data_IF_200809374665
#
_entry.id   IF_200809374665
#
_cell.length_a   1.000
_cell.length_b   1.000
_cell.length_c   1.000
_cell.angle_alpha   90.00
_cell.angle_beta   90.00
_cell.angle_gamma   90.00
#
_symmetry.space_group_name_H-M   'P 1'
#
loop_
_entity.id
_entity.type
_entity.pdbx_description
1 polymer ?
#
# COMPACT_ATOMS: atom_id res chain seq x y z
N UNK A 1 31.30 -11.78 -21.04
CA UNK A 1 31.33 -11.89 -19.81
C UNK A 1 32.83 -13.09 -19.88
N UNK A 2 32.91 -14.00 -20.60
CA UNK A 2 33.73 -14.82 -20.61
C UNK A 2 34.96 -14.21 -21.09
N UNK A 3 35.17 -13.09 -21.39
CA UNK A 3 36.42 -12.27 -20.97
C UNK A 3 36.72 -11.69 -19.97
N UNK A 4 35.87 -11.11 -19.15
CA UNK A 4 36.36 -10.72 -17.96
C UNK A 4 36.96 -11.34 -16.78
N UNK A 5 38.14 -11.14 -16.32
CA UNK A 5 38.76 -11.67 -15.32
C UNK A 5 38.33 -10.80 -13.71
N UNK A 6 37.59 -12.10 -12.93
CA UNK A 6 37.65 -11.55 -11.48
C UNK A 6 38.61 -11.91 -10.79
N UNK A 7 39.21 -10.63 -9.85
CA UNK A 7 40.23 -10.44 -8.90
C UNK A 7 39.91 -10.63 -7.80
N UNK A 8 40.53 -11.58 -6.85
CA UNK A 8 39.98 -11.39 -5.37
C UNK A 8 40.26 -9.65 -4.69
N UNK A 9 39.40 -9.52 -3.73
CA UNK A 9 39.82 -7.71 -2.89
C UNK A 9 39.11 -8.42 -1.66
N UNK A 10 39.60 -7.03 -1.00
CA UNK A 10 38.89 -7.22 1.03
C UNK A 10 37.28 -7.26 0.91
N UNK A 11 36.83 -6.84 -0.17
CA UNK A 11 35.24 -7.31 0.19
C UNK A 11 34.42 -7.87 -1.01
N UNK A 12 35.08 -8.52 -1.99
CA UNK A 12 34.86 -9.58 -2.92
C UNK A 12 35.60 -9.46 -3.88
N UNK A 13 35.33 -9.46 -5.57
CA UNK A 13 35.31 -9.69 -6.36
C UNK A 13 35.32 -8.10 -7.44
N UNK A 14 36.80 -7.98 -7.98
CA UNK A 14 36.78 -6.78 -8.81
C UNK A 14 36.87 -7.24 -10.29
N UNK A 15 36.46 -6.81 -11.19
CA UNK A 15 36.74 -6.90 -12.87
C UNK A 15 38.21 -6.39 -13.62
N UNK A 16 39.08 -7.30 -13.82
CA UNK A 16 40.35 -7.43 -14.51
C UNK A 16 40.17 -7.29 -15.90
N UNK A 17 41.17 -6.69 -16.85
CA UNK A 17 41.22 -7.02 -17.86
C UNK A 17 39.64 -6.68 -18.82
N UNK A 18 39.34 -5.02 -18.78
CA UNK A 18 38.30 -5.53 -19.43
C UNK A 18 39.05 -5.02 -20.70
N UNK A 19 38.14 -5.46 -22.04
CA UNK A 19 38.00 -4.88 -23.27
C UNK A 19 36.75 -5.53 -24.06
N UNK A 20 36.69 -4.46 -24.50
CA UNK A 20 35.33 -4.34 -25.15
C UNK A 20 34.17 -3.19 -24.67
N UNK A 21 33.64 -2.12 -25.56
CA UNK A 21 32.83 -0.89 -24.63
C UNK A 21 31.71 -1.37 -24.00
N UNK A 22 31.08 -2.78 -24.29
CA UNK A 22 29.80 -3.64 -23.36
C UNK A 22 30.47 -3.83 -22.71
N UNK A 23 31.20 -4.60 -22.07
CA UNK A 23 32.15 -4.64 -20.70
C UNK A 23 32.30 -3.26 -19.79
N UNK A 24 32.51 -2.58 -20.24
CA UNK A 24 33.02 -1.24 -19.69
C UNK A 24 32.14 -0.70 -18.90
N UNK A 25 30.73 -0.83 -19.91
CA UNK A 25 29.39 -0.59 -19.76
C UNK A 25 28.47 -1.43 -18.43
N UNK A 26 29.05 -2.47 -18.97
CA UNK A 26 28.90 -3.12 -17.73
C UNK A 26 29.07 -2.81 -16.37
N UNK A 27 30.62 -3.00 -16.64
CA UNK A 27 31.22 -2.64 -14.91
C UNK A 27 30.98 -1.42 -14.40
N UNK A 28 31.07 -0.16 -15.27
CA UNK A 28 30.50 1.18 -14.77
C UNK A 28 29.21 1.11 -14.14
N UNK A 29 28.06 0.46 -14.71
CA UNK A 29 26.87 -0.03 -14.58
C UNK A 29 26.99 -0.38 -12.90
N UNK A 30 27.64 -1.28 -13.23
CA UNK A 30 27.74 -1.89 -11.21
C UNK A 30 28.10 -1.07 -10.23
N UNK A 31 29.51 -0.31 -10.86
CA UNK A 31 30.14 0.57 -10.05
C UNK A 31 28.73 1.77 -9.44
N UNK A 32 28.37 2.51 -10.55
CA UNK A 32 27.22 3.53 -10.27
C UNK A 32 26.03 2.50 -8.60
N UNK A 33 25.58 1.58 -9.27
CA UNK A 33 24.87 0.88 -7.83
C UNK A 33 25.60 0.09 -6.91
N UNK A 34 27.26 0.48 -6.60
CA UNK A 34 27.81 -0.31 -5.47
C UNK A 34 27.60 -1.74 -5.66
N UNK A 35 27.06 -2.60 -6.87
CA UNK A 35 27.41 -3.53 -6.63
C UNK A 35 28.52 -4.29 -7.16
N UNK A 36 28.75 -4.70 -6.04
CA UNK A 36 30.36 -6.19 -5.74
C UNK A 36 29.60 -7.25 -6.01
N UNK A 37 30.73 -7.96 -6.99
CA UNK A 37 30.95 -9.15 -6.90
C UNK A 37 31.24 -10.50 -5.81
N UNK A 38 30.50 -11.42 -5.88
CA UNK A 38 30.60 -12.30 -4.69
C UNK A 38 30.99 -13.50 -5.06
N UNK A 39 30.73 -14.11 -6.19
CA UNK A 39 31.14 -15.52 -6.74
C UNK A 39 32.15 -15.78 -6.84
N UNK A 40 32.99 -16.35 -6.16
CA UNK A 40 34.62 -16.64 -6.47
C UNK A 40 34.77 -18.22 -7.19
N UNK A 41 33.70 -18.69 -7.67
CA UNK A 41 33.91 -20.30 -7.75
C UNK A 41 33.96 -20.67 -9.07
N UNK A 42 35.07 -20.88 -10.14
CA UNK A 42 35.13 -21.36 -11.28
C UNK A 42 34.21 -22.65 -11.72
N UNK A 43 34.01 -22.54 -13.05
CA UNK A 43 33.57 -23.57 -13.25
C UNK A 43 34.99 -24.55 -13.88
N UNK A 44 34.02 -25.33 -14.25
CA UNK A 44 35.28 -27.15 -14.70
C UNK A 44 36.13 -26.76 -15.64
N UNK A 45 36.24 -25.61 -16.50
CA UNK A 45 37.26 -24.58 -17.46
C UNK A 45 37.98 -23.79 -16.54
N UNK A 46 37.65 -23.63 -15.11
CA UNK A 46 38.66 -21.88 -14.91
C UNK A 46 37.89 -20.90 -15.13
N UNK A 47 37.06 -20.65 -15.55
CA UNK A 47 36.12 -19.46 -15.70
C UNK A 47 34.61 -19.31 -14.89
N UNK A 48 34.26 -17.66 -14.62
CA UNK A 48 33.47 -17.35 -13.44
C UNK A 48 32.35 -17.17 -14.79
N UNK A 49 31.42 -17.43 -14.80
CA UNK A 49 30.02 -17.17 -15.60
C UNK A 49 29.18 -17.13 -14.74
N UNK A 50 28.83 -17.28 -13.71
CA UNK A 50 27.53 -16.86 -12.71
C UNK A 50 27.89 -15.87 -11.62
N UNK A 51 27.29 -14.78 -11.55
CA UNK A 51 27.78 -13.88 -10.95
C UNK A 51 26.41 -13.56 -10.05
N UNK A 52 27.21 -13.23 -8.63
CA UNK A 52 26.51 -13.22 -7.72
C UNK A 52 26.61 -11.75 -7.07
N UNK A 53 25.74 -10.61 -7.40
CA UNK A 53 26.23 -9.05 -7.02
C UNK A 53 25.46 -8.67 -5.86
N UNK A 54 25.93 -7.79 -5.17
CA UNK A 54 25.01 -7.63 -3.60
C UNK A 54 25.99 -6.37 -3.48
N UNK A 55 24.70 -5.37 -2.93
CA UNK A 55 25.58 -3.94 -2.29
C UNK A 55 25.60 -4.42 -0.78
N UNK A 56 25.52 -5.13 0.01
CA UNK A 56 26.14 -5.97 1.02
C UNK A 56 26.65 -6.63 1.07
N UNK A 57 27.66 -6.63 2.38
CA UNK A 57 28.28 -8.29 2.18
C UNK A 57 27.83 -9.83 2.49
N UNK A 58 27.89 -10.31 1.49
CA UNK A 58 27.25 -11.84 1.58
C UNK A 58 28.64 -12.87 1.03
N UNK A 59 28.21 -14.21 1.86
CA UNK A 59 28.96 -15.70 1.63
C UNK A 59 28.72 -16.45 0.67
N UNK A 60 29.04 -16.26 -0.42
CA UNK A 60 29.32 -17.29 -1.59
C UNK A 60 30.09 -19.04 -1.52
N UNK A 61 29.30 -19.98 -1.38
CA UNK A 61 30.23 -21.20 -1.20
C UNK A 61 29.61 -22.53 -2.36
N UNK A 62 30.51 -23.63 -2.63
CA UNK A 62 30.07 -24.08 -3.44
C UNK A 62 28.93 -25.15 -2.60
N UNK A 63 27.87 -25.63 -2.92
CA UNK A 63 27.05 -26.09 -2.58
C UNK A 63 27.54 -27.28 -1.85
N UNK A 64 27.58 -28.09 -0.87
CA UNK A 64 27.37 -29.61 -0.31
C UNK A 64 26.84 -30.60 -1.06
N UNK A 65 25.14 -30.00 -1.54
CA UNK A 65 24.14 -31.60 -1.65
C UNK A 65 23.36 -30.53 -2.91
N UNK A 66 23.64 -30.03 -3.81
CA UNK A 66 22.68 -29.48 -5.21
C UNK A 66 22.06 -30.26 -5.39
N UNK A 67 20.09 -30.03 -5.59
CA UNK A 67 19.56 -30.31 -6.16
C UNK A 67 19.00 -31.04 -7.17
N UNK A 68 20.22 -30.78 -8.28
CA UNK A 68 20.51 -31.25 -9.84
C UNK A 68 21.62 -31.52 -9.75
N UNK A 69 22.12 -32.47 -10.59
CA UNK A 69 23.59 -32.80 -10.75
C UNK A 69 24.60 -31.35 -11.77
N UNK A 70 25.41 -31.38 -11.24
CA UNK A 70 25.78 -30.25 -11.97
C UNK A 70 26.35 -30.51 -13.47
N UNK A 71 26.47 -29.36 -14.03
CA UNK A 71 27.11 -29.49 -15.46
C UNK A 71 28.44 -28.86 -15.40
N UNK A 72 29.31 -29.16 -16.55
CA UNK A 72 31.09 -28.76 -16.18
C UNK A 72 31.09 -27.00 -16.63
N UNK A 73 29.40 -26.64 -17.30
CA UNK A 73 29.93 -24.61 -17.12
C UNK A 73 29.12 -24.19 -15.71
N UNK A 74 28.43 -24.70 -15.15
CA UNK A 74 27.70 -24.12 -13.66
C UNK A 74 27.96 -24.93 -12.84
N UNK A 75 28.39 -24.92 -11.78
CA UNK A 75 28.52 -25.09 -10.04
C UNK A 75 27.21 -24.83 -9.24
N UNK A 76 26.47 -25.08 -8.44
CA UNK A 76 25.57 -25.16 -7.43
C UNK A 76 26.17 -24.11 -6.05
N UNK A 77 25.65 -22.83 -6.35
CA UNK A 77 25.98 -22.04 -5.77
C UNK A 77 25.15 -22.06 -4.17
N UNK A 78 25.94 -22.05 -2.75
CA UNK A 78 25.09 -21.96 -1.73
C UNK A 78 25.46 -20.43 -1.43
N UNK A 79 24.63 -19.08 -0.85
CA UNK A 79 24.45 -18.04 -0.76
C UNK A 79 23.70 -17.47 0.72
N UNK A 80 25.03 -17.50 1.60
CA UNK A 80 24.47 -16.79 2.86
C UNK A 80 24.63 -14.88 3.02
N UNK A 81 23.24 -15.03 3.26
CA UNK A 81 22.95 -13.24 3.48
C UNK A 81 22.53 -13.20 4.67
N UNK A 82 23.35 -12.00 5.62
CA UNK A 82 22.65 -11.75 6.74
C UNK A 82 21.80 -11.05 6.99
N UNK A 83 20.57 -11.61 7.15
CA UNK A 83 19.24 -11.23 7.45
C UNK A 83 19.02 -9.92 8.67
N UNK A 84 19.32 -9.33 9.09
CA UNK A 84 18.81 -8.33 10.04
C UNK A 84 16.98 -8.09 10.29
N UNK A 85 17.26 -8.65 11.72
CA UNK A 85 15.58 -8.70 12.08
C UNK A 85 15.44 -7.23 12.40
N UNK A 86 15.15 -6.36 11.28
CA UNK A 86 13.98 -5.05 11.15
C UNK A 86 12.63 -5.16 12.11
N UNK A 87 12.61 -4.26 13.58
CA UNK A 87 11.27 -4.83 14.17
C UNK A 87 10.69 -3.72 13.39
N UNK A 88 9.23 -3.97 12.75
CA UNK A 88 8.72 -2.64 12.53
C UNK A 88 8.71 -1.57 13.15
N UNK A 89 8.48 -0.48 12.87
CA UNK A 89 8.67 0.74 13.72
C UNK A 89 6.98 0.87 13.83
N UNK A 90 6.74 1.07 15.52
CA UNK A 90 5.41 1.09 16.01
C UNK A 90 4.65 2.39 16.22
N UNK A 91 3.75 2.37 15.37
CA UNK A 91 2.94 3.66 15.24
C UNK A 91 2.64 4.27 16.38
N UNK A 92 3.15 5.06 16.85
CA UNK A 92 2.81 5.77 18.09
C UNK A 92 1.20 6.13 17.78
N UNK A 93 0.62 6.19 18.57
CA UNK A 93 -0.70 6.04 18.79
C UNK A 93 -1.35 7.81 18.59
N UNK A 94 -2.11 8.44 17.70
CA UNK A 94 -2.16 9.96 17.01
C UNK A 94 -3.34 9.92 18.28
N UNK A 95 -2.35 11.43 19.09
CA UNK A 95 -3.31 12.34 20.06
C UNK A 95 -4.15 13.26 19.46
N UNK A 96 -5.44 13.45 19.62
CA UNK A 96 -6.38 14.35 18.69
C UNK A 96 -7.23 15.43 19.54
N UNK A 97 -7.29 16.68 19.57
CA UNK A 97 -8.08 17.53 20.28
C UNK A 97 -9.59 17.06 20.38
N UNK A 98 -9.94 16.73 21.35
CA UNK A 98 -11.71 16.65 21.50
C UNK A 98 -11.94 18.15 21.14
N UNK A 99 -12.18 19.14 20.48
CA UNK A 99 -12.47 20.30 20.51
C UNK A 99 -14.49 20.47 20.72
N UNK A 100 -14.99 20.06 20.14
CA UNK A 100 -16.37 20.04 20.52
C UNK A 100 -16.83 19.41 22.01
N UNK A 101 -15.33 19.15 22.86
CA UNK A 101 -15.67 19.03 24.35
C UNK A 101 -14.85 20.22 25.31
N UNK A 102 -14.47 20.93 24.67
CA UNK A 102 -13.51 21.70 25.27
C UNK A 102 -14.60 22.50 26.07
N UNK A 103 -13.60 23.08 27.14
CA UNK A 103 -14.49 24.24 28.26
C UNK A 103 -14.05 25.38 27.96
N UNK A 104 -14.99 26.19 26.66
CA UNK A 104 -15.26 27.53 25.94
C UNK A 104 -15.16 28.50 27.54
N UNK A 105 -16.25 28.08 28.22
CA UNK A 105 -16.36 29.03 29.30
C UNK A 105 -15.22 29.73 29.97
N UNK A 106 -14.33 28.65 30.43
CA UNK A 106 -13.46 28.90 31.22
C UNK A 106 -12.00 29.48 30.04
N UNK A 107 -11.77 29.21 29.18
CA UNK A 107 -10.93 29.63 28.07
C UNK A 107 -11.78 30.96 27.76
N UNK A 108 -12.58 31.45 27.57
CA UNK A 108 -13.12 32.90 27.70
C UNK A 108 -12.68 33.57 28.93
N UNK A 109 -13.00 32.67 30.02
CA UNK A 109 -13.22 33.86 31.23
C UNK A 109 -11.24 33.80 31.33
N UNK A 110 -10.97 33.33 31.17
CA UNK A 110 -9.17 33.60 31.42
C UNK A 110 -8.57 34.51 30.18
N UNK A 111 -9.22 34.27 29.13
CA UNK A 111 -8.53 35.51 27.87
C UNK A 111 -9.11 36.46 28.20
N UNK A 112 -9.82 37.03 28.61
CA UNK A 112 -10.68 37.85 29.39
C UNK A 112 -9.83 38.45 30.50
N UNK A 113 -9.01 37.80 31.59
CA UNK A 113 -8.54 37.97 32.67
C UNK A 113 -6.92 38.79 32.00
N UNK A 114 -6.72 37.98 31.16
CA UNK A 114 -5.01 38.36 30.80
C UNK A 114 -5.02 39.71 30.28
N UNK A 115 -3.86 40.65 30.50
CA UNK A 115 -3.35 41.66 30.66
C UNK A 115 -2.51 41.12 28.86
N UNK A 116 -3.26 41.62 27.95
CA UNK A 116 -2.96 41.95 26.72
C UNK A 116 -1.86 42.99 26.20
N UNK A 117 -1.70 43.94 27.26
CA UNK A 117 -0.86 45.34 27.13
C UNK A 117 0.00 44.94 27.38
N UNK A 118 0.92 44.02 28.92
CA UNK A 118 1.62 43.43 29.31
C UNK A 118 2.48 42.51 28.04
N UNK A 119 1.40 41.18 27.20
CA UNK A 119 1.86 40.32 26.61
C UNK A 119 2.29 41.12 25.33
N UNK A 120 1.56 41.84 24.63
CA UNK A 120 1.98 42.58 23.28
C UNK A 120 2.76 43.51 23.52
N UNK A 121 2.99 44.70 24.82
CA UNK A 121 4.50 45.11 24.79
C UNK A 121 5.61 44.63 25.01
N UNK A 122 5.72 43.94 23.66
CA UNK A 122 7.66 43.41 23.02
C UNK A 122 7.81 43.68 21.78
N UNK A 123 9.04 43.74 21.40
CA UNK A 123 9.53 44.79 20.57
C UNK A 123 9.92 44.46 19.39
N UNK A 124 9.51 43.43 19.42
CA UNK A 124 8.83 43.11 17.85
C UNK A 124 7.64 42.25 17.77
N UNK A 125 6.90 42.25 16.52
CA UNK A 125 5.37 41.67 15.92
C UNK A 125 5.76 40.26 16.40
N UNK A 126 6.78 39.47 16.12
CA UNK A 126 7.07 37.67 15.82
C UNK A 126 7.17 37.61 17.54
N UNK A 127 7.86 38.68 18.40
CA UNK A 127 7.53 38.01 19.20
C UNK A 127 6.48 37.83 20.04
N UNK A 128 5.62 39.43 19.94
CA UNK A 128 4.02 39.35 20.22
C UNK A 128 3.43 38.30 19.84
N UNK A 129 3.26 37.37 18.87
CA UNK A 129 2.55 36.59 18.13
C UNK A 129 3.42 35.19 18.38
N UNK A 130 4.76 34.97 18.74
CA UNK A 130 5.03 33.79 19.52
C UNK A 130 4.21 33.92 20.66
N UNK A 131 4.29 34.58 21.97
CA UNK A 131 3.33 34.56 23.22
C UNK A 131 1.78 34.58 23.04
N UNK A 132 1.57 34.92 22.08
CA UNK A 132 -0.16 34.73 21.75
C UNK A 132 -0.15 33.22 21.64
N UNK A 133 0.37 33.23 20.83
CA UNK A 133 0.50 31.52 20.28
C UNK A 133 0.32 30.78 21.42
N UNK A 134 1.96 31.01 21.97
CA UNK A 134 1.79 30.21 23.58
C UNK A 134 0.68 30.14 24.36
N UNK A 135 0.08 31.32 24.81
CA UNK A 135 -0.70 31.30 25.33
C UNK A 135 -2.26 30.29 24.75
N UNK A 136 -2.16 30.77 23.62
CA UNK A 136 -3.78 29.90 23.25
C UNK A 136 -3.48 28.26 22.96
N UNK A 137 -2.34 27.49 23.12
CA UNK A 137 -1.65 26.46 23.17
C UNK A 137 -1.75 25.76 24.74
N UNK A 138 -1.54 26.75 25.63
CA UNK A 138 -1.67 26.61 27.21
C UNK A 138 -2.96 26.35 27.37
N UNK A 139 -4.47 27.42 26.96
CA UNK A 139 -5.52 27.64 27.34
C UNK A 139 -6.01 26.03 26.72
N UNK A 140 -5.54 25.72 25.01
CA UNK A 140 -5.99 24.49 24.39
C UNK A 140 -5.94 23.30 25.34
N UNK A 141 -4.31 22.96 25.96
CA UNK A 141 -4.00 21.88 26.67
C UNK A 141 -4.70 21.85 27.78
N UNK A 142 -5.03 22.94 28.95
CA UNK A 142 -5.40 22.90 29.62
C UNK A 142 -7.26 22.79 29.56
N UNK A 143 -7.35 23.35 28.98
CA UNK A 143 -9.01 23.59 28.82
C UNK A 143 -9.94 22.32 27.68
N UNK A 144 -9.04 21.60 26.44
CA UNK A 144 -9.32 21.04 25.39
C UNK A 144 -8.93 19.68 25.61
N UNK A 145 -9.84 18.68 25.85
CA UNK A 145 -9.18 17.41 26.18
C UNK A 145 -8.56 16.85 25.08
N UNK A 146 -7.79 15.90 25.19
CA UNK A 146 -7.33 14.76 23.94
C UNK A 146 -7.62 13.59 24.18
N UNK A 147 -8.08 12.79 23.30
CA UNK A 147 -8.18 11.59 23.10
C UNK A 147 -6.95 10.74 21.95
N UNK A 148 -7.43 9.84 22.03
CA UNK A 148 -6.18 8.46 21.20
C UNK A 148 -6.95 8.27 20.16
N UNK A 149 -6.54 8.08 19.28
CA UNK A 149 -7.40 7.94 17.75
C UNK A 149 -6.33 6.65 17.59
N UNK A 150 -6.89 5.74 17.55
CA UNK A 150 -6.59 4.15 16.98
C UNK A 150 -7.31 4.07 15.77
N UNK A 151 -6.39 3.73 15.11
CA UNK A 151 -6.79 2.85 13.38
C UNK A 151 -7.45 1.66 14.24
N UNK A 152 -8.90 1.32 13.15
CA UNK A 152 -9.16 0.81 13.79
C UNK A 152 -8.89 -0.53 13.20
N UNK A 153 -9.24 -1.85 13.94
CA UNK A 153 -8.07 -3.17 13.38
C UNK A 153 -9.33 -3.97 12.70
N UNK A 154 -10.56 -3.88 12.58
CA UNK A 154 -11.65 -4.80 12.40
C UNK A 154 -12.25 -3.98 10.76
N UNK A 155 -12.61 -4.32 9.89
CA UNK A 155 -13.09 -3.90 9.03
C UNK A 155 -14.50 -2.56 9.24
N UNK A 156 -14.91 -1.58 8.59
CA UNK A 156 -15.87 -0.76 9.28
C UNK A 156 -17.49 -1.47 9.40
N UNK A 157 -17.79 -2.49 8.56
CA UNK A 157 -19.22 -3.66 8.67
C UNK A 157 -18.80 -3.98 9.83
N UNK A 158 -17.48 -4.80 10.72
CA UNK A 158 -17.37 -5.68 12.00
C UNK A 158 -18.19 -4.32 13.45
N UNK A 159 -18.92 -5.33 13.72
CA UNK A 159 -19.44 -4.84 14.85
C UNK A 159 -19.39 -5.93 16.02
N UNK A 160 -19.19 -5.25 17.28
CA UNK A 160 -18.76 -5.93 18.46
C UNK A 160 -19.54 -7.06 18.77
N UNK A 161 -20.29 -7.84 18.30
CA UNK A 161 -20.93 -9.60 18.76
C UNK A 161 -19.88 -10.15 17.35
N UNK A 162 -19.52 -9.69 16.21
CA UNK A 162 -18.71 -10.05 15.45
C UNK A 162 -17.23 -10.61 15.30
N UNK A 163 -16.72 -9.07 16.32
CA UNK A 163 -15.59 -9.46 17.21
C UNK A 163 -15.26 -10.27 17.92
N UNK A 164 -16.31 -10.56 18.99
CA UNK A 164 -16.19 -11.77 20.17
C UNK A 164 -15.99 -12.64 19.26
N UNK A 165 -16.96 -13.18 18.64
CA UNK A 165 -17.00 -14.47 17.85
C UNK A 165 -15.81 -15.09 17.37
N UNK A 166 -15.11 -13.58 16.84
CA UNK A 166 -14.09 -13.93 15.32
C UNK A 166 -13.33 -14.21 17.06
N UNK A 167 -12.98 -13.34 18.04
CA UNK A 167 -11.98 -13.64 18.99
C UNK A 167 -12.29 -15.13 19.71
N UNK A 168 -13.15 -15.78 19.78
CA UNK A 168 -13.66 -16.77 20.20
C UNK A 168 -13.13 -17.67 19.46
N UNK A 169 -13.42 -17.94 18.06
CA UNK A 169 -12.93 -18.62 17.34
C UNK A 169 -11.60 -19.17 17.05
N UNK A 170 -10.84 -17.95 17.19
CA UNK A 170 -9.28 -17.84 17.10
C UNK A 170 -9.26 -18.63 18.49
N UNK A 171 -9.16 -18.41 19.43
CA UNK A 171 -9.55 -19.23 21.15
C UNK A 171 -9.10 -20.49 21.01
N UNK A 172 -10.31 -21.03 20.47
CA UNK A 172 -10.42 -22.61 20.10
C UNK A 172 -9.51 -22.84 18.82
N UNK A 173 -9.37 -22.66 17.70
CA UNK A 173 -8.17 -22.72 17.27
C UNK A 173 -6.82 -23.08 17.68
N UNK A 174 -6.31 -22.04 18.41
CA UNK A 174 -5.13 -21.90 19.08
C UNK A 174 -5.03 -22.89 20.15
N UNK A 175 -6.12 -23.45 21.43
CA UNK A 175 -6.15 -24.52 22.06
C UNK A 175 -6.39 -26.11 21.26
N UNK A 176 -7.08 -26.10 20.00
CA UNK A 176 -7.28 -27.48 19.84
C UNK A 176 -5.43 -27.30 18.95
N UNK A 177 -4.80 -26.64 18.52
CA UNK A 177 -3.54 -26.74 17.92
C UNK A 177 -2.25 -27.22 19.21
N UNK A 178 -2.76 -26.49 20.22
CA UNK A 178 -1.51 -26.66 21.13
C UNK A 178 -2.13 -28.21 22.22
N UNK A 179 -3.48 -28.21 21.85
CA UNK A 179 -3.60 -29.54 23.16
C UNK A 179 -4.14 -31.08 22.18
N UNK A 180 -4.75 -30.28 21.16
CA UNK A 180 -5.14 -31.72 20.09
C UNK A 180 -6.67 -32.33 20.30
N UNK A 181 -7.14 -31.53 21.49
CA UNK A 181 -8.61 -32.08 21.59
C UNK A 181 -9.78 -31.74 20.75
N UNK A 182 -10.61 -32.84 20.34
CA UNK A 182 -11.47 -33.19 20.07
C UNK A 182 -12.66 -31.73 19.90
N UNK A 183 -13.01 -31.60 21.18
CA UNK A 183 -13.82 -30.76 21.36
C UNK A 183 -13.45 -29.24 20.81
N UNK A 184 -12.38 -28.90 21.19
CA UNK A 184 -12.09 -27.21 21.08
C UNK A 184 -12.03 -27.68 19.45
N UNK A 185 -11.74 -28.34 18.49
CA UNK A 185 -11.82 -28.77 17.32
C UNK A 185 -13.27 -28.47 16.60
N UNK A 186 -14.35 -28.89 17.40
CA UNK A 186 -16.11 -28.71 16.74
C UNK A 186 -16.48 -27.22 16.87
N UNK A 187 -15.60 -26.48 18.82
CA UNK A 187 -16.20 -25.20 18.45
C UNK A 187 -16.01 -24.90 18.05
N UNK A 188 -14.26 -24.71 17.74
CA UNK A 188 -13.85 -23.88 16.01
C UNK A 188 -14.88 -23.88 15.32
N UNK A 189 -15.05 -25.31 14.77
CA UNK A 189 -15.94 -25.35 13.39
C UNK A 189 -16.97 -24.63 13.68
N UNK A 190 -18.12 -24.83 14.63
CA UNK A 190 -18.98 -24.34 15.09
C UNK A 190 -19.05 -22.58 14.59
N UNK A 191 -17.82 -22.01 15.24
CA UNK A 191 -17.79 -20.72 15.54
C UNK A 191 -17.18 -20.23 13.87
N UNK A 192 -16.40 -20.45 13.16
CA UNK A 192 -15.96 -20.52 11.70
C UNK A 192 -17.53 -20.72 11.10
N UNK A 193 -18.57 -21.71 11.23
CA UNK A 193 -19.37 -21.49 10.59
C UNK A 193 -20.28 -19.74 10.79
N UNK A 194 -20.23 -19.78 12.08
CA UNK A 194 -21.21 -18.58 12.42
C UNK A 194 -20.51 -17.39 12.41
N UNK A 195 -19.36 -17.47 11.86
CA UNK A 195 -18.85 -15.97 11.87
C UNK A 195 -19.06 -15.47 10.35
N UNK A 196 -18.69 -17.09 9.43
CA UNK A 196 -19.08 -16.41 8.18
C UNK A 196 -20.43 -15.83 7.71
N UNK A 197 -21.57 -16.33 8.28
CA UNK A 197 -22.47 -15.92 8.83
C UNK A 197 -23.31 -14.33 8.94
N UNK A 198 -23.08 -14.27 10.38
CA UNK A 198 -22.53 -12.99 10.49
C UNK A 198 -21.97 -11.87 9.85
N UNK A 199 -20.49 -12.21 9.37
CA UNK A 199 -19.82 -11.52 8.48
C UNK A 199 -20.54 -10.88 7.65
N UNK A 200 -21.18 -11.92 6.84
CA UNK A 200 -21.78 -11.40 5.48
C UNK A 200 -23.08 -11.03 6.01
N UNK A 201 -24.09 -10.87 7.01
CA UNK A 201 -25.12 -10.08 7.53
C UNK A 201 -24.56 -8.70 7.54
N UNK A 202 -23.38 -8.42 8.26
CA UNK A 202 -23.29 -7.38 8.68
C UNK A 202 -22.25 -6.43 7.48
N UNK A 203 -21.64 -6.99 6.29
CA UNK A 203 -21.63 -6.44 5.23
C UNK A 203 -22.50 -5.98 4.59
N UNK A 204 -23.57 -7.17 4.43
CA UNK A 204 -25.07 -6.85 3.77
C UNK A 204 -25.24 -5.11 3.93
N UNK A 205 -25.70 -5.25 5.48
CA UNK A 205 -26.55 -4.18 6.12
C UNK A 205 -25.42 -2.76 6.16
N UNK A 206 -24.47 -3.26 5.88
CA UNK A 206 -23.39 -1.70 5.74
C UNK A 206 -23.66 -1.42 4.14
N UNK A 207 -23.83 -1.95 3.29
CA UNK A 207 -23.60 -1.62 2.22
C UNK A 207 -25.01 -0.87 2.01
N UNK A 208 -26.06 -2.06 2.28
CA UNK A 208 -27.70 -1.37 1.99
C UNK A 208 -27.88 0.79 2.93
N UNK A 209 -26.90 0.37 4.26
CA UNK A 209 -27.17 1.28 4.83
C UNK A 209 -25.95 2.60 4.19
N UNK A 210 -25.47 2.06 3.24
CA UNK A 210 -24.27 3.05 2.39
C UNK A 210 -25.02 3.57 1.48
N UNK A 211 -25.55 2.88 0.61
CA UNK A 211 -26.05 2.91 -0.36
C UNK A 211 -28.07 3.81 -0.34
N UNK A 212 -28.21 3.92 0.57
CA UNK A 212 -29.24 4.60 1.24
C UNK A 212 -28.64 6.41 1.51
N UNK A 213 -27.42 5.91 2.25
CA UNK A 213 -26.72 7.69 2.55
C UNK A 213 -26.01 8.17 1.45
N UNK A 214 -25.99 7.63 0.23
CA UNK A 214 -25.02 8.16 -0.73
C UNK A 214 -25.19 10.09 -1.37
N UNK A 215 -26.68 10.00 -1.03
CA UNK A 215 -27.34 11.38 -1.49
C UNK A 215 -26.71 12.30 -0.54
N UNK A 216 -26.89 11.83 1.21
CA UNK A 216 -26.39 12.96 2.08
C UNK A 216 -24.81 12.37 2.47
N UNK A 217 -24.11 11.86 2.62
CA UNK A 217 -22.86 11.43 2.86
C UNK A 217 -22.11 10.87 2.02
N UNK A 218 -21.63 11.55 0.42
CA UNK A 218 -20.97 10.74 -0.66
C UNK A 218 -20.05 10.70 -0.04
N UNK A 219 -18.89 11.01 0.89
CA UNK A 219 -17.73 10.50 1.34
C UNK A 219 -17.28 8.76 1.97
N UNK A 220 -18.43 8.60 2.55
CA UNK A 220 -18.36 7.62 2.93
C UNK A 220 -18.27 6.64 1.65
N UNK A 221 -19.14 6.18 0.64
CA UNK A 221 -19.35 5.66 -0.45
C UNK A 221 -17.60 5.51 -1.03
N UNK A 222 -17.24 7.13 -1.68
CA UNK A 222 -16.21 7.19 -1.84
C UNK A 222 -14.61 6.48 -0.92
N UNK A 223 -15.05 6.82 -0.25
CA UNK A 223 -13.82 5.95 1.11
C UNK A 223 -14.06 4.50 0.83
N UNK A 224 -15.05 3.78 1.07
CA UNK A 224 -15.49 2.52 0.07
C UNK A 224 -14.54 2.10 -0.46
N UNK A 225 -15.03 2.80 -1.66
CA UNK A 225 -14.29 2.26 -2.99
C UNK A 225 -12.46 2.51 -3.28
N UNK A 226 -12.32 3.40 -2.43
CA UNK A 226 -10.81 3.90 -2.54
C UNK A 226 -9.69 2.60 -1.77
N UNK A 227 -10.75 2.34 -0.63
CA UNK A 227 -9.87 1.00 -0.08
C UNK A 227 -10.83 -0.27 -0.59
N UNK A 228 -11.68 -0.12 -1.95
CA UNK A 228 -11.63 -1.61 -2.08
C UNK A 228 -11.23 -1.62 -3.52
N UNK A 229 -10.25 -0.31 -4.15
CA UNK A 229 -9.48 -0.59 -5.13
C UNK A 229 -8.63 -1.19 -5.04
N UNK A 230 -8.03 -2.33 -6.36
CA UNK A 230 -6.76 -3.42 -5.94
C UNK A 230 -6.13 -2.71 -6.63
N UNK A 231 -5.08 -2.31 -5.53
CA UNK A 231 -3.95 -1.23 -5.59
C UNK A 231 -3.02 -2.13 -6.88
N UNK A 232 -3.11 -2.76 -7.75
CA UNK A 232 -2.39 -3.17 -8.88
C UNK A 232 -1.81 -2.35 -9.77
N UNK A 233 -0.46 -2.07 -9.97
CA UNK A 233 0.35 -1.82 -10.60
C UNK A 233 0.16 -1.60 -12.34
N UNK A 234 -0.92 -2.80 -12.10
CA UNK A 234 -1.34 -2.77 -13.34
C UNK A 234 -2.78 -3.57 -13.86
N UNK A 235 -3.04 -2.88 -14.65
CA UNK A 235 -4.55 -3.02 -14.99
C UNK A 235 -5.56 -4.23 -14.49
N UNK A 236 -6.77 -4.74 -13.93
CA UNK A 236 -6.99 -5.87 -14.05
C UNK A 236 -7.31 -6.62 -14.85
N UNK A 237 -7.86 -6.01 -16.04
CA UNK A 237 -7.78 -6.44 -17.12
C UNK A 237 -7.59 -5.92 -18.28
N UNK A 238 -6.66 -6.68 -19.13
CA UNK A 238 -6.02 -5.82 -20.32
C UNK A 238 -6.49 -6.80 -21.54
N UNK A 239 -6.56 -5.91 -22.77
CA UNK A 239 -7.16 -6.54 -23.47
C UNK A 239 -6.35 -5.95 -24.93
N UNK A 240 -5.76 -7.28 -25.69
CA UNK A 240 -4.70 -7.55 -27.00
C UNK A 240 -5.56 -7.37 -27.91
N UNK A 241 -5.75 -7.53 -29.14
CA UNK A 241 -6.38 -8.09 -30.40
C UNK A 241 -7.83 -8.38 -30.33
N UNK A 242 -8.78 -7.96 -29.34
CA UNK A 242 -10.06 -8.60 -29.01
C UNK A 242 -10.27 -9.32 -28.00
N UNK A 243 -9.05 -9.92 -27.78
CA UNK A 243 -8.94 -10.97 -26.54
C UNK A 243 -8.56 -10.32 -24.88
N UNK A 244 -9.49 -10.69 -24.11
CA UNK A 244 -9.31 -10.17 -22.72
C UNK A 244 -8.82 -11.28 -21.49
N UNK A 245 -8.07 -10.75 -20.99
CA UNK A 245 -7.48 -11.38 -20.11
C UNK A 245 -7.54 -10.55 -18.74
N UNK A 246 -8.66 -11.48 -17.54
CA UNK A 246 -8.62 -11.13 -16.49
C UNK A 246 -8.02 -12.05 -15.40
N UNK A 247 -7.78 -10.99 -14.40
CA UNK A 247 -7.41 -11.89 -13.26
C UNK A 247 -8.20 -12.70 -12.58
N UNK A 248 -9.15 -12.19 -12.80
CA UNK A 248 -10.84 -13.05 -12.19
C UNK A 248 -10.96 -12.58 -10.78
N UNK A 249 -10.60 -11.37 -9.91
CA UNK A 249 -10.72 -10.52 -9.28
C UNK A 249 -11.92 -9.70 -9.34
N UNK A 250 -13.25 -10.60 -9.02
CA UNK A 250 -14.30 -9.53 -8.84
C UNK A 250 -14.52 -8.74 -7.92
N UNK A 251 -14.29 -7.45 -8.28
CA UNK A 251 -14.17 -6.21 -7.12
C UNK A 251 -15.76 -6.24 -6.95
N UNK A 252 -15.97 -6.33 -5.72
CA UNK A 252 -17.57 -6.53 -5.42
C UNK A 252 -18.23 -4.59 -5.58
N UNK A 253 -17.16 -3.92 -5.56
CA UNK A 253 -17.30 -2.03 -5.80
C UNK A 253 -18.11 -1.89 -7.06
N UNK A 254 -17.81 -3.06 -8.67
CA UNK A 254 -18.68 -2.91 -9.71
C UNK A 254 -19.74 -3.39 -9.84
N UNK A 255 -20.23 -4.22 -8.77
CA UNK A 255 -22.35 -4.32 -8.76
C UNK A 255 -22.63 -3.25 -8.15
N UNK A 256 -22.18 -2.37 -7.45
CA UNK A 256 -22.19 -1.17 -6.55
C UNK A 256 -22.49 -0.12 -7.63
N UNK A 257 -21.72 0.58 -8.03
CA UNK A 257 -21.71 1.53 -9.55
C UNK A 257 -22.81 1.34 -10.43
N UNK A 258 -22.68 0.04 -10.75
CA UNK A 258 -23.50 -0.12 -11.64
C UNK A 258 -25.07 -0.07 -11.33
N UNK A 259 -25.13 -0.51 -10.20
CA UNK A 259 -27.01 -0.16 -9.48
C UNK A 259 -27.02 1.77 -9.35
N UNK A 260 -26.15 2.54 -8.82
CA UNK A 260 -26.04 3.69 -9.05
C UNK A 260 -26.29 4.23 -10.36
N UNK A 261 -25.40 3.93 -10.85
CA UNK A 261 -25.83 4.56 -12.38
C UNK A 261 -27.66 3.79 -13.26
N UNK A 262 -27.60 2.86 -12.91
CA UNK A 262 -29.22 2.94 -13.26
C UNK A 262 -30.39 2.86 -12.54
N UNK A 263 -30.38 3.45 -10.87
CA UNK A 263 -30.82 3.73 -10.37
C UNK A 263 -31.62 5.46 -10.19
N UNK A 264 -31.24 6.31 -11.22
CA UNK A 264 -31.25 7.45 -11.58
C UNK A 264 -30.26 8.55 -11.57
N UNK A 265 -29.10 9.06 -12.48
CA UNK A 265 -28.66 9.70 -13.08
C UNK A 265 -29.11 9.78 -14.49
N UNK A 266 -29.69 10.07 -14.99
CA UNK A 266 -29.93 10.34 -16.72
C UNK A 266 -30.35 12.35 -16.60
N UNK A 267 -30.28 12.85 -16.03
CA UNK A 267 -30.00 14.43 -15.57
C UNK A 267 -28.96 14.67 -14.96
N UNK A 268 -28.34 15.49 -15.53
CA UNK A 268 -26.80 16.89 -15.14
C UNK A 268 -25.72 16.39 -14.38
N UNK A 269 -24.86 15.78 -14.78
CA UNK A 269 -23.61 16.62 -14.43
C UNK A 269 -22.56 16.77 -15.64
N UNK A 270 -22.96 17.32 -16.31
CA UNK A 270 -21.43 17.94 -17.58
C UNK A 270 -20.64 18.05 -16.61
N UNK A 271 -19.31 17.41 -17.16
CA UNK A 271 -17.59 17.36 -16.51
C UNK A 271 -18.01 19.38 -17.39
N UNK A 272 -16.83 20.19 -16.71
CA UNK A 272 -16.27 21.54 -17.33
C UNK A 272 -15.33 20.96 -18.40
N UNK A 273 -15.84 20.32 -19.28
CA UNK A 273 -15.18 20.42 -20.66
C UNK A 273 -14.17 22.28 -20.79
N UNK A 274 -12.75 21.26 -20.87
CA UNK A 274 -11.48 22.74 -20.91
C UNK A 274 -11.99 22.85 -22.53
N UNK A 275 -11.65 24.06 -22.79
CA UNK A 275 -12.10 24.78 -24.29
C UNK A 275 -10.85 24.95 -24.76
N UNK A 276 -10.59 24.52 -25.81
CA UNK A 276 -9.23 24.47 -26.66
C UNK A 276 -9.30 25.55 -27.52
N UNK A 277 -8.31 26.27 -27.39
CA UNK A 277 -8.15 28.00 -27.88
C UNK A 277 -7.96 27.39 -28.97
N UNK A 278 -9.24 27.82 -30.67
CA UNK A 278 -8.82 28.65 -31.57
C UNK A 278 -7.84 27.84 -32.99
N UNK A 279 -8.21 28.23 -34.20
CA UNK A 279 -8.26 27.71 -35.50
C UNK A 279 -7.70 27.98 -36.35
N UNK A 280 -7.80 27.03 -37.62
CA UNK A 280 -7.74 27.25 -38.93
C UNK A 280 -7.67 26.20 -39.93
N UNK A 281 -9.12 26.46 -40.19
CA UNK A 281 -9.17 26.61 -41.38
C UNK A 281 -8.86 25.50 -42.91
N UNK A 282 -10.62 25.44 -43.38
CA UNK A 282 -10.79 24.64 -44.88
C UNK A 282 -9.96 23.53 -45.28
N UNK A 283 -10.88 22.27 -46.00
CA UNK A 283 -11.91 22.39 -47.15
C UNK A 283 -12.51 20.93 -47.05
N UNK A 284 -13.89 21.10 -47.80
CA UNK A 284 -14.46 20.06 -47.82
C UNK A 284 -15.04 18.74 -48.38
N UNK A 285 -15.97 17.60 -48.38
CA UNK A 285 -16.37 16.67 -49.17
C UNK A 285 -15.55 14.98 -49.41
N UNK A 286 -16.32 14.65 -49.08
CA UNK A 286 -17.53 13.75 -50.08
C UNK A 286 -18.14 12.15 -49.31
N UNK A 287 -19.38 12.32 -49.53
CA UNK A 287 -19.94 10.98 -49.18
C UNK A 287 -19.82 9.50 -49.97
N UNK A 288 -19.88 8.66 -49.25
CA UNK A 288 -20.43 7.11 -49.80
C UNK A 288 -20.75 6.22 -48.78
N UNK A 289 -22.29 6.10 -48.82
CA UNK A 289 -22.76 5.15 -49.25
C UNK A 289 -22.21 3.35 -48.48
N UNK A 290 -23.32 2.53 -48.17
CA UNK A 290 -24.39 1.57 -48.17
C UNK A 290 -23.54 0.41 -47.08
N UNK A 291 -24.59 -0.15 -46.70
CA UNK A 291 -24.78 -1.52 -46.48
C UNK A 291 -24.11 -2.53 -45.72
N UNK A 292 -24.19 -3.50 -45.10
CA UNK A 292 -25.35 -4.43 -44.92
C UNK A 292 -25.42 -4.84 -43.59
N UNK A 293 -27.09 -4.81 -43.06
CA UNK A 293 -27.23 -6.19 -42.16
C UNK A 293 -27.18 -7.87 -42.42
N UNK A 294 -27.07 -8.24 -41.66
CA UNK A 294 -27.30 -10.15 -41.50
C UNK A 294 -25.88 -10.63 -41.81
N UNK A 295 -25.64 -11.50 -40.48
CA UNK A 295 -26.61 -12.01 -39.67
C UNK A 295 -26.04 -13.39 -39.54
N UNK A 296 -25.36 -14.29 -37.91
CA UNK A 296 -25.75 -15.45 -37.80
C UNK A 296 -24.97 -15.56 -36.48
#
# INVERSE_FOLDING_TARGET
MSSITWEATDIGFSATALSGDHIIDFIDTLNIYNLTQFNGIPNSYGKILDLVLCTDYITVYACPDPLVAEDPFHKALCIDVPFFDFKPLQVKPRKVYSYHRGDYDSIRARISETDWMQILSVSTVENALELFYTLMYELRDQYIPMRIVSKNKYPPWYNSALIKIVKEKFKYHRKFKNYGNISDHLSFKLLRDRAAIIERECHDAYIARMEESILTNPKQFWTYMKQNRANSTYPATMSYAGTVASSGRWGSGQHMLTRVCNSGLTSEMQQPTLEPRGPAQSAPYDDTACNTWRGI
#
